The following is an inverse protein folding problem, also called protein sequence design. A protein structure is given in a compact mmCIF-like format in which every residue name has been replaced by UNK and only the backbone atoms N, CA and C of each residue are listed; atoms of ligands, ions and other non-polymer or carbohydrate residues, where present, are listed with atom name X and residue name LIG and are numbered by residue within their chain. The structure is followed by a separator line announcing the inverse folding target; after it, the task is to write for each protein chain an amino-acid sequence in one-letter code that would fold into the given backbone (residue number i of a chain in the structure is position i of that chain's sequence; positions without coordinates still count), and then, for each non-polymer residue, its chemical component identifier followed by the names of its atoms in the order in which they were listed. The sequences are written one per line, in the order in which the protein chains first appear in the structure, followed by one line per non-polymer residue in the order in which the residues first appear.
data_IF_722439850867
#
_entry.id   IF_722439850867
#
_cell.length_a   1.000
_cell.length_b   1.000
_cell.length_c   1.000
_cell.angle_alpha   90.00
_cell.angle_beta   90.00
_cell.angle_gamma   90.00
#
_symmetry.space_group_name_H-M   'P 1'
#
loop_
_entity.id
_entity.type
_entity.pdbx_description
1 polymer ?
#
# COMPACT_ATOMS: atom_id res chain seq x y z
N UNK A 1 -6.88 16.59 29.08
CA UNK A 1 -7.05 17.18 27.97
C UNK A 1 -7.74 16.79 27.00
N UNK A 2 -8.79 17.68 26.48
CA UNK A 2 -10.18 17.37 26.15
C UNK A 2 -10.27 17.24 24.77
N UNK A 3 -11.38 15.61 25.01
CA UNK A 3 -11.08 14.12 23.43
C UNK A 3 -12.03 15.08 22.40
N UNK A 4 -11.95 16.48 22.23
CA UNK A 4 -12.85 17.32 21.02
C UNK A 4 -11.94 17.34 19.97
N UNK A 5 -10.46 17.21 19.92
CA UNK A 5 -9.60 17.54 18.42
C UNK A 5 -9.39 16.21 18.20
N UNK A 6 -10.22 14.65 18.32
CA UNK A 6 -9.76 13.58 17.16
C UNK A 6 -10.71 13.66 16.66
N UNK A 7 -12.23 14.14 17.00
CA UNK A 7 -13.32 14.23 16.09
C UNK A 7 -13.18 14.69 15.33
N UNK A 8 -12.23 15.96 14.55
CA UNK A 8 -12.56 16.84 13.88
C UNK A 8 -11.81 16.28 12.30
N UNK A 9 -10.97 15.44 12.52
CA UNK A 9 -9.95 14.95 11.48
C UNK A 9 -10.93 13.86 10.89
N UNK A 10 -11.53 12.84 11.25
CA UNK A 10 -12.20 12.37 10.90
C UNK A 10 -14.02 12.45 10.62
N UNK A 11 -14.71 13.36 10.86
CA UNK A 11 -15.96 13.94 10.97
C UNK A 11 -16.22 14.75 9.36
N UNK A 12 -14.75 15.63 8.85
CA UNK A 12 -15.33 15.94 7.25
C UNK A 12 -15.50 14.84 5.76
N UNK A 13 -15.86 13.79 6.71
CA UNK A 13 -16.68 12.87 5.50
C UNK A 13 -17.84 12.11 5.41
N UNK A 14 -18.77 13.51 6.42
CA UNK A 14 -20.24 13.31 6.60
C UNK A 14 -20.93 13.67 5.72
N UNK A 15 -21.00 12.52 4.95
CA UNK A 15 -22.24 12.57 3.71
C UNK A 15 -23.54 13.45 3.60
N UNK A 16 -23.25 14.04 3.20
CA UNK A 16 -24.83 15.48 2.45
C UNK A 16 -25.68 14.16 1.98
N UNK A 17 -26.33 14.07 2.15
CA UNK A 17 -27.95 13.33 1.33
C UNK A 17 -28.51 14.78 0.62
N UNK A 18 -27.37 13.99 -0.29
CA UNK A 18 -28.53 15.38 -1.77
C UNK A 18 -29.91 13.94 -2.48
N UNK A 19 -30.77 15.16 -1.63
CA UNK A 19 -32.48 14.80 -2.43
C UNK A 19 -32.67 14.61 -3.96
N UNK A 20 -32.71 13.21 -4.49
CA UNK A 20 -32.82 13.27 -5.94
C UNK A 20 -34.11 14.78 -6.27
N UNK A 21 -33.53 15.59 -7.41
CA UNK A 21 -34.50 16.49 -7.66
C UNK A 21 -35.42 16.21 -8.97
N UNK A 22 -36.15 15.73 -9.18
CA UNK A 22 -37.49 15.07 -9.80
C UNK A 22 -37.34 16.04 -11.39
N UNK A 23 -36.86 15.85 -12.35
CA UNK A 23 -36.97 16.75 -13.60
C UNK A 23 -37.87 15.09 -14.13
N UNK A 24 -39.14 15.45 -13.81
CA UNK A 24 -39.82 15.02 -15.26
C UNK A 24 -39.32 15.15 -16.62
N UNK A 25 -38.55 14.24 -17.08
CA UNK A 25 -38.74 14.75 -18.56
C UNK A 25 -39.42 13.50 -19.41
N UNK A 26 -40.07 13.24 -20.69
CA UNK A 26 -40.46 12.17 -20.96
C UNK A 26 -40.05 11.05 -20.90
N UNK A 27 -40.55 9.97 -20.87
CA UNK A 27 -39.57 8.51 -20.47
C UNK A 27 -39.68 7.96 -22.27
N UNK A 28 -40.68 8.43 -23.16
CA UNK A 28 -40.63 8.03 -24.19
C UNK A 28 -39.56 8.13 -25.21
N UNK A 29 -39.28 9.85 -25.26
CA UNK A 29 -37.92 9.69 -25.91
C UNK A 29 -36.98 9.32 -25.41
N UNK A 30 -36.37 9.07 -24.13
CA UNK A 30 -34.87 8.60 -23.90
C UNK A 30 -35.12 7.36 -24.32
N UNK A 31 -36.45 5.94 -24.22
CA UNK A 31 -36.51 5.33 -24.61
C UNK A 31 -35.60 4.99 -25.91
N UNK A 32 -36.51 5.98 -26.98
CA UNK A 32 -36.28 5.55 -28.29
C UNK A 32 -35.18 6.04 -28.39
N UNK A 33 -34.29 7.11 -28.07
CA UNK A 33 -32.48 7.23 -28.61
C UNK A 33 -32.18 6.23 -27.89
N UNK A 34 -32.55 5.54 -27.00
CA UNK A 34 -31.61 4.85 -26.64
C UNK A 34 -31.90 3.15 -26.96
N UNK A 35 -33.00 3.26 -27.83
CA UNK A 35 -33.13 1.68 -29.08
C UNK A 35 -32.44 2.39 -30.29
N UNK A 36 -32.68 3.43 -30.50
CA UNK A 36 -31.90 4.19 -31.35
C UNK A 36 -30.55 3.96 -31.62
N UNK A 37 -29.86 4.06 -30.58
CA UNK A 37 -28.27 4.14 -30.32
C UNK A 37 -28.21 2.54 -30.40
N UNK A 38 -29.22 1.83 -29.60
CA UNK A 38 -28.50 0.15 -29.52
C UNK A 38 -28.49 -0.20 -31.40
N UNK A 39 -29.84 -0.07 -32.08
CA UNK A 39 -29.59 -0.45 -33.17
C UNK A 39 -28.54 -0.05 -34.16
N UNK A 40 -28.49 1.47 -34.24
CA UNK A 40 -26.70 1.84 -34.49
C UNK A 40 -25.84 1.29 -34.53
N UNK A 41 -25.45 0.56 -32.89
CA UNK A 41 -24.33 0.22 -32.32
C UNK A 41 -24.48 -1.61 -32.95
N UNK A 42 -25.55 -2.22 -33.11
CA UNK A 42 -26.13 -3.39 -33.53
C UNK A 42 -25.47 -3.66 -35.09
N UNK A 43 -26.08 -2.19 -35.56
CA UNK A 43 -25.61 -2.58 -37.30
C UNK A 43 -24.29 -2.21 -37.12
N UNK A 44 -23.48 -1.28 -36.79
CA UNK A 44 -22.32 -1.05 -36.61
C UNK A 44 -21.21 -2.40 -35.97
N UNK A 45 -21.82 -3.53 -35.25
CA UNK A 45 -21.15 -4.55 -34.79
C UNK A 45 -21.45 -5.26 -35.94
N UNK A 46 -22.24 -5.55 -36.99
CA UNK A 46 -22.14 -6.49 -38.16
C UNK A 46 -21.40 -5.55 -39.11
N UNK A 47 -21.23 -4.69 -38.97
CA UNK A 47 -20.05 -4.39 -40.23
C UNK A 47 -18.71 -4.13 -39.62
N UNK A 48 -18.37 -4.25 -38.83
CA UNK A 48 -17.12 -4.02 -38.33
C UNK A 48 -16.80 -5.58 -38.10
N UNK A 49 -15.60 -5.61 -39.57
CA UNK A 49 -14.90 -7.42 -39.48
C UNK A 49 -14.15 -7.40 -37.65
N UNK A 50 -14.16 -8.52 -37.02
CA UNK A 50 -13.43 -8.62 -36.15
C UNK A 50 -11.61 -8.52 -36.55
N UNK A 51 -11.39 -7.32 -35.32
CA UNK A 51 -10.10 -6.65 -35.27
C UNK A 51 -9.08 -7.22 -35.14
N UNK A 52 -8.19 -7.91 -35.57
CA UNK A 52 -6.90 -8.16 -35.68
C UNK A 52 -6.49 -8.16 -34.12
N UNK A 53 -6.09 -8.95 -33.31
CA UNK A 53 -5.84 -8.40 -31.84
C UNK A 53 -4.28 -7.56 -31.76
N UNK A 54 -4.56 -6.77 -31.14
CA UNK A 54 -3.13 -5.71 -31.02
C UNK A 54 -2.06 -6.82 -30.23
N UNK A 55 -0.77 -6.28 -30.68
CA UNK A 55 0.25 -7.03 -30.08
C UNK A 55 -0.09 -6.80 -28.36
N UNK A 56 -0.23 -6.00 -28.05
CA UNK A 56 -0.43 -6.17 -26.40
C UNK A 56 -2.09 -6.76 -26.13
N UNK A 57 -3.00 -7.32 -26.66
CA UNK A 57 -3.91 -8.11 -26.64
C UNK A 57 -3.36 -9.44 -26.67
N UNK A 58 -2.56 -9.57 -27.73
CA UNK A 58 -1.71 -10.68 -28.03
C UNK A 58 -0.62 -11.92 -26.60
N UNK A 59 -0.04 -10.47 -26.16
CA UNK A 59 0.70 -10.29 -25.08
C UNK A 59 -0.35 -11.21 -23.82
N UNK A 60 -1.48 -10.14 -23.70
CA UNK A 60 -1.92 -10.12 -22.56
C UNK A 60 -2.66 -11.63 -22.62
N UNK A 61 -3.22 -12.07 -23.30
CA UNK A 61 -4.32 -13.11 -23.40
C UNK A 61 -2.93 -14.17 -23.83
N UNK A 62 -2.23 -14.11 -24.04
CA UNK A 62 -1.04 -15.07 -23.59
C UNK A 62 -0.33 -15.27 -22.14
N UNK A 63 -0.54 -14.12 -22.30
CA UNK A 63 0.05 -13.99 -20.43
C UNK A 63 -1.26 -15.01 -19.58
N UNK A 64 -2.55 -14.15 -20.00
CA UNK A 64 -3.58 -15.10 -19.34
C UNK A 64 -3.74 -16.59 -19.12
N UNK A 65 -3.50 -16.79 -20.60
CA UNK A 65 -3.56 -18.17 -21.18
C UNK A 65 -2.51 -19.11 -20.22
N UNK A 66 -0.93 -18.62 -20.37
CA UNK A 66 -0.08 -18.97 -19.91
C UNK A 66 0.70 -18.56 -18.75
N UNK A 67 0.19 -17.48 -18.25
CA UNK A 67 1.07 -17.04 -17.27
C UNK A 67 0.83 -17.97 -15.46
N UNK A 68 0.28 -18.79 -15.75
CA UNK A 68 -0.02 -19.89 -14.67
C UNK A 68 0.71 -21.22 -15.03
N UNK A 69 1.59 -21.40 -16.40
CA UNK A 69 2.31 -22.24 -16.67
C UNK A 69 3.66 -21.85 -16.89
N UNK A 70 4.02 -20.22 -16.41
CA UNK A 70 5.15 -20.00 -15.94
C UNK A 70 5.51 -20.20 -14.45
N UNK A 71 4.79 -20.25 -13.78
CA UNK A 71 4.64 -21.46 -12.29
C UNK A 71 5.18 -22.59 -12.75
N UNK A 72 6.61 -22.95 -12.57
CA UNK A 72 6.99 -24.46 -12.93
C UNK A 72 6.73 -24.87 -11.67
N UNK A 73 5.90 -25.39 -11.12
CA UNK A 73 5.16 -26.30 -9.64
C UNK A 73 5.22 -25.05 -8.72
N UNK A 74 6.13 -25.07 -7.81
CA UNK A 74 5.87 -23.85 -6.79
C UNK A 74 7.06 -22.58 -7.29
N UNK A 75 7.54 -22.66 -8.34
CA UNK A 75 8.59 -21.88 -8.52
C UNK A 75 7.96 -20.45 -9.54
N UNK A 76 8.63 -19.10 -8.91
CA UNK A 76 7.91 -18.29 -9.76
C UNK A 76 9.00 -16.83 -9.67
N UNK A 77 8.89 -16.41 -11.13
CA UNK A 77 9.79 -15.08 -11.22
C UNK A 77 9.27 -13.89 -11.01
N UNK A 78 9.65 -13.89 -9.77
CA UNK A 78 9.65 -12.40 -9.00
C UNK A 78 9.99 -10.87 -9.65
N UNK A 79 9.37 -9.99 -9.96
CA UNK A 79 9.70 -8.71 -10.43
C UNK A 79 9.31 -7.36 -9.87
N UNK A 80 9.17 -6.37 -9.27
CA UNK A 80 8.62 -5.26 -8.48
C UNK A 80 9.94 -4.70 -7.66
N UNK A 81 9.55 -3.69 -6.84
CA UNK A 81 10.10 -3.34 -5.91
C UNK A 81 9.89 -3.17 -4.36
N UNK A 82 10.41 -3.51 -3.15
CA UNK A 82 10.18 -4.00 -2.17
C UNK A 82 9.93 -2.94 -1.33
N UNK A 83 10.55 -1.71 -1.76
CA UNK A 83 10.78 0.06 -1.42
C UNK A 83 10.32 0.52 -2.28
N UNK A 84 9.83 1.96 -2.23
CA UNK A 84 10.05 3.27 -3.13
C UNK A 84 11.38 3.70 -2.79
N UNK A 85 11.55 3.98 -4.37
CA UNK A 85 13.32 4.48 -4.65
C UNK A 85 14.35 3.29 -5.07
N UNK A 86 13.84 2.30 -4.42
CA UNK A 86 14.96 0.92 -4.75
C UNK A 86 15.15 0.36 -6.18
N UNK A 87 14.36 0.50 -7.36
CA UNK A 87 14.50 0.40 -8.33
C UNK A 87 13.88 -0.65 -8.50
N UNK A 88 13.84 -1.08 -9.95
CA UNK A 88 13.75 -2.51 -10.19
C UNK A 88 14.24 -3.59 -9.58
N UNK A 89 13.33 -4.23 -8.90
CA UNK A 89 13.48 -5.73 -8.46
C UNK A 89 13.06 -6.72 -8.87
N UNK A 90 14.55 -7.71 -8.98
CA UNK A 90 14.00 -9.19 -9.70
C UNK A 90 14.66 -10.17 -8.93
N UNK A 91 14.02 -11.54 -8.66
CA UNK A 91 14.04 -12.55 -7.58
C UNK A 91 13.63 -13.87 -8.07
N UNK A 92 13.41 -14.73 -7.24
CA UNK A 92 12.65 -16.27 -7.16
C UNK A 92 11.76 -16.35 -6.10
N UNK A 93 10.51 -16.73 -6.09
CA UNK A 93 9.94 -17.34 -4.92
C UNK A 93 9.45 -18.75 -5.35
N UNK A 94 9.32 -19.06 -4.32
CA UNK A 94 8.42 -20.27 -3.92
C UNK A 94 7.46 -20.56 -2.87
N UNK A 95 6.68 -20.86 -3.76
CA UNK A 95 5.56 -20.62 -2.66
C UNK A 95 4.22 -22.06 -3.19
N UNK A 96 4.27 -22.89 -2.20
CA UNK A 96 3.56 -23.95 -1.80
C UNK A 96 2.38 -24.00 -1.69
N UNK A 97 0.81 -24.12 -1.87
CA UNK A 97 -0.36 -23.99 -1.11
C UNK A 97 -0.61 -25.31 -0.99
N UNK A 98 -1.45 -25.81 0.23
CA UNK A 98 -1.93 -26.95 1.14
C UNK A 98 -0.69 -28.00 1.18
N UNK A 99 0.36 -27.77 1.52
CA UNK A 99 2.05 -28.53 1.51
C UNK A 99 1.46 -30.05 1.99
N UNK A 100 1.79 -30.95 1.30
CA UNK A 100 1.36 -32.40 1.57
C UNK A 100 -0.09 -32.94 1.99
N UNK A 101 -0.73 -31.91 0.94
CA UNK A 101 -1.92 -32.53 0.13
C UNK A 101 -2.27 -32.48 -1.39
N UNK A 102 -2.71 -33.74 -2.11
CA UNK A 102 -2.98 -34.10 -3.23
C UNK A 102 -3.91 -32.85 -3.80
N UNK A 103 -4.73 -32.23 -3.15
CA UNK A 103 -5.89 -31.43 -3.31
C UNK A 103 -5.73 -30.23 -2.60
N UNK A 104 -5.49 -29.15 -2.89
CA UNK A 104 -5.95 -27.61 -2.27
C UNK A 104 -7.45 -27.44 -2.16
N UNK A 105 -7.84 -27.51 -1.13
CA UNK A 105 -9.32 -27.03 -0.88
C UNK A 105 -9.02 -25.59 0.27
N UNK A 106 -9.45 -24.52 -0.48
CA UNK A 106 -9.56 -23.30 0.47
C UNK A 106 -10.25 -23.77 1.88
N UNK A 107 -10.81 -24.66 2.36
CA UNK A 107 -11.94 -24.87 3.43
C UNK A 107 -11.06 -25.97 3.99
N UNK A 108 -10.09 -26.16 3.95
CA UNK A 108 -9.71 -27.37 4.73
C UNK A 108 -8.76 -27.00 6.06
N UNK A 109 -9.53 -27.78 6.94
CA UNK A 109 -8.71 -27.59 8.35
C UNK A 109 -7.43 -27.71 8.29
N UNK A 110 -6.77 -26.83 9.19
CA UNK A 110 -4.93 -27.05 8.79
C UNK A 110 -4.82 -27.24 7.61
N UNK A 111 -4.77 -26.42 6.70
CA UNK A 111 -3.55 -25.94 5.26
C UNK A 111 -2.55 -25.14 5.58
N UNK A 112 -1.72 -26.01 5.21
CA UNK A 112 -0.35 -25.29 5.49
C UNK A 112 0.03 -24.61 3.98
N UNK A 113 0.37 -23.35 3.99
CA UNK A 113 1.04 -22.77 3.03
C UNK A 113 2.29 -22.25 3.22
N UNK A 114 3.08 -22.34 2.34
CA UNK A 114 4.89 -22.15 2.42
C UNK A 114 4.97 -20.92 1.42
N UNK A 115 5.79 -20.07 1.60
CA UNK A 115 6.35 -19.00 0.94
C UNK A 115 7.75 -18.77 1.06
N UNK A 116 8.97 -18.86 -0.09
CA UNK A 116 10.32 -18.64 0.04
C UNK A 116 10.10 -17.30 -0.93
N UNK A 117 11.05 -16.30 -0.46
CA UNK A 117 11.49 -15.33 -1.50
C UNK A 117 12.73 -15.22 -1.39
N UNK A 118 13.83 -14.48 -2.44
CA UNK A 118 15.38 -14.37 -2.36
C UNK A 118 14.81 -12.73 -3.64
N UNK A 119 15.05 -12.10 -3.56
CA UNK A 119 15.16 -11.02 -4.29
C UNK A 119 16.25 -9.79 -4.43
N UNK A 120 16.38 -9.29 -5.63
CA UNK A 120 17.84 -7.90 -5.62
C UNK A 120 16.89 -6.91 -6.36
N UNK A 121 17.24 -6.27 -6.55
CA UNK A 121 17.13 -4.81 -7.17
C UNK A 121 17.96 -4.04 -7.93
N UNK A 122 18.30 -3.75 -9.00
CA UNK A 122 19.13 -2.65 -9.79
C UNK A 122 20.04 -2.05 -8.97
N UNK A 123 19.68 -1.47 -7.73
CA UNK A 123 19.93 -0.09 -6.84
C UNK A 123 21.00 -1.26 -5.58
N UNK A 124 21.09 -2.49 -5.38
CA UNK A 124 21.24 -3.77 -4.59
C UNK A 124 20.34 -4.08 -3.17
N UNK A 125 19.38 -3.18 -3.40
CA UNK A 125 18.54 -3.35 -1.88
C UNK A 125 17.92 -5.16 -2.21
N UNK A 126 18.22 -5.84 -0.87
CA UNK A 126 18.22 -7.36 -0.88
C UNK A 126 16.96 -7.73 -0.15
N UNK A 127 16.02 -8.57 -0.41
CA UNK A 127 15.24 -9.28 0.53
C UNK A 127 15.48 -10.50 0.84
N UNK A 128 15.32 -11.81 1.61
CA UNK A 128 15.36 -12.44 1.90
C UNK A 128 14.14 -12.62 2.46
N UNK A 129 13.04 -13.70 2.16
CA UNK A 129 12.13 -13.67 3.41
C UNK A 129 11.61 -15.34 3.11
N UNK A 130 11.14 -16.04 4.30
CA UNK A 130 10.10 -17.21 4.58
C UNK A 130 9.21 -16.61 5.28
N UNK A 131 7.59 -17.62 4.81
CA UNK A 131 6.99 -17.14 5.77
C UNK A 131 6.28 -18.86 5.69
N UNK A 132 5.36 -19.03 6.55
CA UNK A 132 5.14 -20.00 6.67
C UNK A 132 3.63 -20.15 7.17
N UNK A 133 2.39 -20.53 7.01
CA UNK A 133 0.92 -20.20 7.43
C UNK A 133 0.04 -21.63 7.70
N UNK A 134 -0.71 -21.66 8.98
CA UNK A 134 -1.76 -22.39 8.84
C UNK A 134 -2.52 -21.73 8.82
N UNK A 135 -3.95 -22.50 7.80
CA UNK A 135 -4.97 -21.73 7.64
C UNK A 135 -6.06 -22.51 8.51
N UNK A 136 -7.37 -21.80 8.36
CA UNK A 136 -8.32 -22.74 9.22
C UNK A 136 -8.03 -23.52 10.51
N UNK A 137 -6.89 -23.31 11.45
CA UNK A 137 -7.00 -24.39 12.39
C UNK A 137 -7.72 -24.70 13.53
N UNK A 138 -7.23 -26.02 13.22
CA UNK A 138 -8.54 -27.27 14.06
C UNK A 138 -9.93 -26.82 12.87
N UNK A 139 -10.31 -26.32 11.94
CA UNK A 139 -11.52 -26.23 11.60
C UNK A 139 -12.08 -24.56 11.67
N UNK A 140 -11.28 -24.03 12.55
CA UNK A 140 -12.00 -23.10 12.96
C UNK A 140 -11.82 -21.50 12.56
N UNK A 141 -12.34 -20.51 11.78
CA UNK A 141 -11.77 -19.29 10.87
C UNK A 141 -10.61 -18.48 11.63
N UNK A 142 -9.46 -19.66 11.79
CA UNK A 142 -8.32 -18.88 12.76
C UNK A 142 -6.39 -19.44 11.99
N UNK A 143 -5.94 -18.27 11.67
CA UNK A 143 -4.87 -18.34 11.23
C UNK A 143 -3.62 -18.08 11.92
N UNK A 144 -2.84 -18.88 11.74
CA UNK A 144 -1.71 -18.71 12.25
C UNK A 144 -0.51 -18.54 11.22
N UNK A 145 -0.02 -17.63 10.99
CA UNK A 145 1.56 -17.71 10.48
C UNK A 145 2.81 -17.42 11.16
N UNK A 146 4.24 -18.22 10.61
CA UNK A 146 4.98 -17.31 11.28
C UNK A 146 5.98 -17.01 9.88
N UNK A 147 7.23 -15.57 10.20
CA UNK A 147 8.15 -15.49 9.15
C UNK A 147 8.96 -15.21 9.48
N UNK A 148 10.03 -15.31 8.73
CA UNK A 148 11.84 -14.30 9.03
C UNK A 148 11.58 -13.33 7.58
N UNK A 149 12.44 -12.39 7.73
CA UNK A 149 12.79 -11.76 6.63
C UNK A 149 13.97 -10.79 6.95
N UNK A 150 14.86 -10.69 6.04
CA UNK A 150 16.54 -10.45 6.13
C UNK A 150 16.33 -9.18 4.85
N UNK A 151 16.56 -8.21 5.43
CA UNK A 151 16.44 -6.59 4.68
C UNK A 151 17.73 -5.99 4.31
N UNK A 152 18.65 -5.89 3.46
CA UNK A 152 19.23 -4.82 3.16
C UNK A 152 19.14 -3.40 2.31
N UNK A 153 18.70 -2.30 2.77
CA UNK A 153 18.00 -1.93 2.49
C UNK A 153 19.40 -0.63 1.96
N UNK A 154 20.47 -0.31 1.06
CA UNK A 154 21.49 0.30 0.80
C UNK A 154 21.57 2.12 0.68
N UNK A 155 20.12 2.39 0.49
CA UNK A 155 20.40 4.17 0.11
C UNK A 155 18.98 4.98 0.45
N UNK A 156 18.47 4.58 1.87
CA UNK A 156 17.16 5.48 1.96
C UNK A 156 17.46 6.47 2.40
N UNK A 157 16.23 7.67 1.62
CA UNK A 157 16.49 8.80 2.01
C UNK A 157 15.89 9.31 3.05
N UNK A 158 16.17 10.13 3.54
CA UNK A 158 16.30 11.26 4.52
C UNK A 158 16.69 12.76 4.26
N UNK A 159 14.63 13.88 4.94
CA UNK A 159 14.66 14.73 3.97
C UNK A 159 15.49 15.80 5.24
N UNK A 160 15.58 15.34 6.87
CA UNK A 160 15.08 15.85 8.15
C UNK A 160 13.69 15.33 8.43
N UNK A 161 13.45 16.28 9.69
CA UNK A 161 12.04 16.28 10.15
C UNK A 161 11.42 17.12 9.79
N UNK A 162 9.39 16.82 9.88
CA UNK A 162 8.77 17.82 9.78
C UNK A 162 7.89 18.67 8.17
N UNK A 163 7.10 19.07 8.13
CA UNK A 163 6.30 19.35 6.91
C UNK A 163 7.52 20.69 6.07
N UNK A 164 8.39 21.00 6.92
CA UNK A 164 9.33 22.40 6.24
C UNK A 164 10.36 21.60 5.49
N UNK A 165 11.22 20.16 5.75
CA UNK A 165 12.29 19.56 5.22
C UNK A 165 12.23 19.85 4.00
N UNK A 166 13.20 19.91 3.24
CA UNK A 166 13.89 21.04 2.00
C UNK A 166 14.94 19.31 0.99
N UNK A 167 14.76 19.40 -0.28
CA UNK A 167 15.35 18.48 -0.83
C UNK A 167 16.99 18.95 -0.53
N UNK A 168 17.20 20.02 -0.53
CA UNK A 168 18.74 20.46 -0.04
C UNK A 168 19.11 19.89 1.29
N UNK A 169 18.20 19.53 2.25
CA UNK A 169 18.66 18.72 3.42
C UNK A 169 18.57 16.86 3.09
N UNK A 170 18.24 16.77 1.65
CA UNK A 170 18.67 15.25 1.43
C UNK A 170 19.98 14.77 1.66
N UNK A 171 19.94 13.24 2.30
CA UNK A 171 20.65 12.75 2.74
C UNK A 171 20.61 11.13 2.83
N UNK A 172 21.41 10.06 2.96
CA UNK A 172 20.47 8.93 2.59
C UNK A 172 21.35 7.91 3.36
N UNK A 173 20.84 6.73 4.38
CA UNK A 173 21.32 5.97 5.08
C UNK A 173 21.02 4.77 4.62
N UNK A 174 21.88 3.62 5.26
CA UNK A 174 21.60 1.95 4.94
C UNK A 174 21.05 1.76 6.15
N UNK A 175 19.77 1.02 5.92
CA UNK A 175 19.49 0.13 6.83
C UNK A 175 19.32 -1.33 6.55
N UNK A 176 19.89 -2.17 7.47
CA UNK A 176 19.97 -3.85 7.42
C UNK A 176 18.92 -4.20 8.92
N UNK A 177 18.15 -4.80 8.14
CA UNK A 177 16.90 -5.25 9.42
C UNK A 177 16.60 -6.95 9.75
N UNK A 178 16.67 -7.53 10.31
CA UNK A 178 16.36 -8.98 10.64
C UNK A 178 15.00 -8.94 11.10
N UNK A 179 13.88 -9.80 10.73
CA UNK A 179 12.56 -9.43 11.50
C UNK A 179 12.46 -10.75 11.74
N UNK A 180 12.26 -11.64 13.00
CA UNK A 180 11.28 -12.81 12.89
C UNK A 180 10.19 -12.62 14.01
N UNK A 181 8.78 -13.11 12.89
CA UNK A 181 7.39 -12.98 13.48
C UNK A 181 6.78 -13.82 13.40
N UNK A 182 5.65 -13.69 14.33
CA UNK A 182 4.31 -14.52 14.24
C UNK A 182 3.33 -13.85 14.30
N UNK A 183 2.36 -14.08 13.46
CA UNK A 183 0.80 -13.53 13.55
C UNK A 183 -0.53 -14.13 13.57
N UNK A 184 -1.14 -13.99 14.25
CA UNK A 184 -2.83 -14.67 14.05
C UNK A 184 -3.24 -13.76 13.75
N UNK A 185 -4.39 -14.24 13.49
CA UNK A 185 -5.50 -13.38 12.12
C UNK A 185 -6.59 -14.69 13.18
N UNK A 186 -8.23 -13.92 13.24
CA UNK A 186 -9.49 -14.21 13.47
C UNK A 186 -10.44 -14.17 12.78
N UNK A 187 -11.02 -14.37 12.20
CA UNK A 187 -12.46 -14.33 11.45
C UNK A 187 -13.57 -14.77 11.94
N UNK A 188 -14.61 -13.98 13.18
CA UNK A 188 -15.54 -14.62 13.97
C UNK A 188 -16.57 -14.35 12.89
N UNK A 189 -16.93 -13.21 12.01
CA UNK A 189 -17.55 -13.28 11.35
C UNK A 189 -17.74 -12.35 10.04
N UNK A 190 -17.86 -12.54 8.80
CA UNK A 190 -17.40 -11.45 7.95
C UNK A 190 -18.72 -10.35 8.05
N UNK A 191 -18.11 -9.25 8.20
CA UNK A 191 -16.60 -8.70 7.26
C UNK A 191 -15.44 -8.26 8.13
N UNK A 192 -15.81 -8.77 9.39
CA UNK A 192 -14.69 -8.64 10.78
C UNK A 192 -13.45 -9.26 10.56
N UNK A 193 -12.59 -8.86 10.96
CA UNK A 193 -10.99 -9.44 11.00
C UNK A 193 -10.25 -8.90 12.23
N UNK A 194 -10.16 -10.01 13.14
CA UNK A 194 -9.28 -9.40 14.74
C UNK A 194 -7.53 -9.98 13.87
N UNK A 195 -6.28 -9.44 14.08
CA UNK A 195 -5.15 -9.67 14.20
C UNK A 195 -4.53 -9.40 15.56
N UNK A 196 -3.36 -10.52 15.57
CA UNK A 196 -2.47 -10.13 16.51
C UNK A 196 -1.00 -10.30 16.18
N UNK A 197 0.36 -9.53 16.22
CA UNK A 197 1.41 -9.96 15.94
C UNK A 197 2.32 -9.78 17.09
N UNK A 198 3.26 -10.35 17.11
CA UNK A 198 4.33 -10.62 17.99
C UNK A 198 5.74 -10.51 16.57
N UNK A 199 6.85 -9.72 17.14
CA UNK A 199 8.16 -9.80 16.31
C UNK A 199 9.29 -9.86 17.15
N UNK A 200 10.06 -10.02 16.97
CA UNK A 200 11.36 -9.61 17.27
C UNK A 200 12.32 -8.60 16.12
N UNK A 201 13.30 -8.07 16.16
CA UNK A 201 13.03 -7.16 15.12
C UNK A 201 14.84 -6.66 15.26
N UNK A 202 16.07 -7.05 14.76
CA UNK A 202 17.59 -6.53 14.66
C UNK A 202 17.46 -5.15 13.74
N UNK A 203 17.26 -4.07 13.74
CA UNK A 203 17.77 -3.08 13.02
C UNK A 203 19.34 -2.77 13.01
N UNK A 204 20.04 -2.24 11.92
CA UNK A 204 21.54 -1.94 12.26
C UNK A 204 21.31 -0.99 10.70
N UNK A 205 21.83 0.49 11.31
CA UNK A 205 22.09 1.65 10.66
C UNK A 205 23.59 1.79 9.94
N UNK A 206 23.81 2.21 8.83
CA UNK A 206 24.74 2.46 8.58
C UNK A 206 25.00 3.34 7.29
N UNK A 207 25.80 3.90 6.35
CA UNK A 207 25.88 5.06 5.88
C UNK A 207 25.38 4.32 4.36
N UNK A 208 25.08 5.03 4.31
CA UNK A 208 24.22 4.85 2.43
C UNK A 208 25.48 5.12 1.46
N UNK A 209 24.58 4.20 0.82
CA UNK A 209 25.90 4.27 -0.74
C UNK A 209 25.73 4.58 -1.95
N UNK A 210 24.40 5.80 -1.92
CA UNK A 210 24.01 6.78 -3.16
C UNK A 210 25.61 7.58 -2.76
N UNK A 211 26.30 7.82 -3.57
CA UNK A 211 27.03 8.16 -4.08
C UNK A 211 26.96 9.91 -4.19
N UNK A 212 25.82 10.49 -4.78
CA UNK A 212 25.22 11.71 -5.28
C UNK A 212 24.53 12.39 -4.08
N UNK A 213 24.15 11.56 -3.05
CA UNK A 213 23.97 12.43 -2.02
C UNK A 213 24.66 12.55 -0.64
N UNK A 214 25.17 13.24 0.48
CA UNK A 214 26.21 12.99 1.11
C UNK A 214 25.08 12.00 2.47
N UNK A 215 26.27 10.89 3.54
CA UNK A 215 25.40 10.25 3.84
C UNK A 215 24.81 10.88 5.46
N UNK A 216 23.58 10.21 5.59
CA UNK A 216 22.98 10.80 6.84
C UNK A 216 23.57 11.51 8.03
N UNK A 217 25.01 10.52 8.70
CA UNK A 217 25.87 10.62 9.60
C UNK A 217 26.93 11.86 9.15
N UNK A 218 27.02 11.71 8.09
CA UNK A 218 27.58 12.93 7.65
C UNK A 218 27.10 14.62 7.68
N UNK A 219 25.73 14.97 7.93
CA UNK A 219 25.41 16.10 7.89
C UNK A 219 24.44 16.31 9.25
N UNK A 220 23.92 15.44 10.04
CA UNK A 220 22.92 15.29 11.04
C UNK A 220 23.49 14.58 12.40
N UNK A 221 23.69 15.20 13.04
CA UNK A 221 23.98 15.26 14.85
C UNK A 221 23.33 13.77 15.17
N UNK A 222 23.84 12.88 15.83
CA UNK A 222 23.39 11.63 16.87
C UNK A 222 22.23 12.15 17.85
N UNK A 223 22.65 13.64 18.13
CA UNK A 223 21.69 13.71 19.08
C UNK A 223 20.29 14.47 18.16
N UNK A 224 20.18 14.65 17.42
CA UNK A 224 19.33 15.83 16.32
C UNK A 224 18.55 14.38 15.84
N UNK A 225 19.12 13.19 15.32
CA UNK A 225 18.02 12.45 14.51
C UNK A 225 18.36 11.05 15.32
N UNK A 226 17.17 10.48 16.42
CA UNK A 226 16.94 9.61 17.17
C UNK A 226 17.37 7.74 16.04
N UNK A 227 17.95 7.83 16.48
CA UNK A 227 18.18 6.26 16.61
C UNK A 227 19.07 6.12 14.93
N UNK A 228 20.27 7.25 15.14
CA UNK A 228 20.97 7.17 13.83
C UNK A 228 23.01 6.54 14.24
N UNK A 229 22.91 6.01 15.71
CA UNK A 229 23.89 5.16 16.28
C UNK A 229 22.96 3.98 16.21
N UNK A 230 23.67 3.33 17.47
CA UNK A 230 24.06 1.75 17.93
C UNK A 230 22.45 1.68 18.55
N UNK A 231 21.59 0.73 17.94
CA UNK A 231 20.49 0.37 18.58
C UNK A 231 20.42 -1.06 18.94
N UNK A 232 19.04 -1.06 20.11
CA UNK A 232 18.69 -2.78 20.67
C UNK A 232 18.18 -3.16 19.54
N UNK A 233 18.14 -4.79 19.31
CA UNK A 233 17.28 -5.29 19.10
C UNK A 233 15.49 -5.06 19.99
N UNK A 234 14.76 -5.09 19.20
CA UNK A 234 13.45 -4.53 19.67
C UNK A 234 12.57 -5.79 19.70
N UNK A 235 11.70 -5.85 20.35
CA UNK A 235 10.47 -7.02 20.07
C UNK A 235 9.06 -6.11 20.00
N UNK A 236 8.29 -6.29 19.32
CA UNK A 236 7.07 -5.41 18.74
C UNK A 236 5.92 -6.20 19.15
N UNK A 237 4.91 -6.35 19.71
CA UNK A 237 3.59 -6.68 19.90
C UNK A 237 2.15 -5.68 19.30
N UNK A 238 1.51 -6.18 18.72
CA UNK A 238 0.32 -5.59 18.10
C UNK A 238 -1.30 -6.30 18.18
N UNK A 239 -2.06 -5.52 17.75
CA UNK A 239 -3.29 -6.17 17.71
C UNK A 239 -3.99 -5.13 16.44
N UNK A 240 -4.80 -5.21 15.66
CA UNK A 240 -5.43 -5.34 14.94
C UNK A 240 -7.12 -5.33 14.85
N UNK A 241 -7.82 -4.31 14.10
CA UNK A 241 -9.28 -4.98 13.68
C UNK A 241 -9.61 -4.32 12.43
N UNK A 242 -9.72 -5.14 11.68
CA UNK A 242 -10.63 -4.62 10.24
C UNK A 242 -11.67 -5.09 10.13
N UNK A 243 -12.44 -4.02 9.28
CA UNK A 243 -14.15 -4.08 8.72
C UNK A 243 -13.50 -4.23 7.44
N UNK A 244 -13.90 -5.36 6.33
CA UNK A 244 -13.78 -5.53 5.16
C UNK A 244 -15.34 -6.12 4.15
N UNK A 245 -15.61 -4.80 3.27
CA UNK A 245 -17.11 -5.45 2.78
C UNK A 245 -16.75 -4.98 1.33
N UNK A 246 -15.78 -4.76 0.72
CA UNK A 246 -15.48 -4.78 -0.70
C UNK A 246 -15.78 -6.11 -1.72
N UNK A 247 -16.18 -5.77 -2.48
CA UNK A 247 -16.44 -6.83 -3.52
C UNK A 247 -15.69 -7.83 -3.73
N UNK A 248 -14.07 -7.08 -3.95
CA UNK A 248 -13.05 -7.72 -4.27
C UNK A 248 -11.51 -7.28 -3.79
N UNK A 249 -10.94 -8.15 -3.39
CA UNK A 249 -9.21 -7.69 -2.61
C UNK A 249 -8.51 -6.96 -3.76
N UNK A 250 -8.50 -7.40 -5.01
CA UNK A 250 -7.47 -6.96 -6.00
C UNK A 250 -7.97 -5.88 -7.20
N UNK A 251 -9.05 -6.16 -7.06
CA UNK A 251 -9.87 -4.61 -7.90
C UNK A 251 -11.29 -4.50 -8.01
N UNK A 252 -11.07 -4.06 -6.63
CA UNK A 252 -12.79 -3.65 -5.72
C UNK A 252 -13.41 -2.51 -6.83
N UNK A 253 -14.76 -2.95 -7.13
CA UNK A 253 -15.48 -2.18 -7.85
C UNK A 253 -16.49 -1.35 -6.99
N UNK A 254 -16.61 -1.80 -5.73
CA UNK A 254 -17.96 -1.08 -4.60
C UNK A 254 -16.92 -1.73 -3.02
N UNK A 255 -17.88 -1.08 -2.28
CA UNK A 255 -17.59 -1.38 -0.94
C UNK A 255 -16.38 -0.90 0.13
N UNK A 256 -15.97 -0.88 1.19
CA UNK A 256 -15.41 -0.30 1.98
C UNK A 256 -14.10 -1.53 2.90
N UNK A 257 -13.28 -0.75 3.32
CA UNK A 257 -11.87 -1.67 4.27
C UNK A 257 -11.70 -0.28 5.03
N UNK A 258 -11.36 -0.79 6.24
CA UNK A 258 -11.41 -0.22 7.49
C UNK A 258 -10.58 -0.37 8.36
N UNK A 259 -9.52 0.08 8.55
CA UNK A 259 -8.55 -0.92 9.78
C UNK A 259 -7.94 0.38 10.78
N UNK A 260 -8.18 -0.57 11.99
CA UNK A 260 -7.28 0.23 13.47
C UNK A 260 -6.32 -1.30 13.86
N UNK A 261 -5.17 -0.25 13.68
CA UNK A 261 -3.47 -0.92 14.79
C UNK A 261 -3.11 -0.52 15.60
N UNK A 262 -2.68 -1.02 16.68
CA UNK A 262 -1.76 -0.39 18.02
C UNK A 262 -0.45 -1.38 18.08
N UNK A 263 0.24 -0.98 18.12
CA UNK A 263 1.64 -1.89 18.18
C UNK A 263 2.64 -1.36 19.81
N UNK A 264 3.09 -1.89 20.18
CA UNK A 264 3.99 -1.45 21.08
C UNK A 264 5.14 -2.15 20.96
N UNK A 265 6.56 -1.01 20.50
CA UNK A 265 7.71 -1.64 20.12
C UNK A 265 9.02 -1.11 21.79
N UNK A 266 9.34 -2.32 22.06
CA UNK A 266 10.00 -2.57 23.06
C UNK A 266 11.61 -2.80 23.11
N UNK A 267 12.86 -2.20 23.31
CA UNK A 267 13.59 -2.40 23.01
C UNK A 267 14.40 -3.78 24.28
N UNK A 268 15.23 -4.30 23.57
CA UNK A 268 15.75 -5.37 24.55
C UNK A 268 16.87 -5.06 25.27
N UNK A 269 16.36 -5.46 26.78
CA UNK A 269 17.90 -4.79 27.42
C UNK A 269 17.72 -3.18 27.58
N UNK A 270 17.45 -2.71 27.13
CA UNK A 270 17.44 -0.79 26.65
C UNK A 270 15.91 -0.42 26.35
N UNK A 271 15.03 0.17 27.63
CA UNK A 271 14.18 1.13 27.12
C UNK A 271 13.65 2.29 26.30
N UNK A 272 15.11 2.66 26.04
CA UNK A 272 15.61 3.98 25.97
C UNK A 272 14.60 4.11 24.85
N UNK A 273 14.54 3.50 23.63
CA UNK A 273 13.87 4.04 22.61
C UNK A 273 12.47 2.99 22.48
N UNK A 274 11.80 2.75 23.80
CA UNK A 274 10.15 2.60 23.82
C UNK A 274 9.21 3.55 22.68
N UNK A 275 8.45 2.39 22.34
CA UNK A 275 7.61 3.12 21.30
C UNK A 275 6.17 2.54 21.11
N UNK A 276 5.12 3.65 21.29
CA UNK A 276 3.68 3.05 20.42
C UNK A 276 3.70 3.62 19.38
N UNK A 277 2.73 2.95 18.48
CA UNK A 277 2.01 2.96 17.57
C UNK A 277 0.75 2.94 17.53
N UNK A 278 -0.21 4.09 16.61
CA UNK A 278 -1.33 3.20 16.18
C UNK A 278 -1.52 4.13 14.43
N UNK A 279 -1.61 2.90 13.80
CA UNK A 279 -2.49 3.11 12.50
C UNK A 279 -3.73 3.28 11.69
N UNK A 280 -4.21 3.87 11.72
CA UNK A 280 -5.45 4.10 10.73
C UNK A 280 -5.95 4.10 9.84
N UNK A 281 -6.78 3.52 8.75
CA UNK A 281 -6.24 3.41 7.44
C UNK A 281 -8.16 3.14 7.38
N UNK A 282 -8.59 3.81 5.84
CA UNK A 282 -10.03 3.96 5.31
C UNK A 282 -9.80 3.94 3.99
N UNK A 283 -10.52 3.27 3.18
CA UNK A 283 -11.12 2.92 1.54
C UNK A 283 -12.34 3.07 1.69
N UNK A 284 -13.11 3.44 0.93
CA UNK A 284 -14.32 3.35 0.35
C UNK A 284 -13.89 3.61 -1.08
N UNK A 285 -14.97 2.68 -1.59
CA UNK A 285 -15.32 2.61 -3.21
C UNK A 285 -16.58 2.90 -3.44
N UNK A 286 -16.87 3.94 -4.31
CA UNK A 286 -17.92 4.17 -4.38
C UNK A 286 -18.69 4.51 -6.18
N UNK A 287 -19.60 3.26 -6.68
CA UNK A 287 -20.09 3.61 -7.77
C UNK A 287 -20.61 4.68 -8.36
N UNK A 288 -20.27 5.52 -9.29
CA UNK A 288 -20.84 6.10 -10.42
C UNK A 288 -21.51 6.17 -11.57
N UNK A 289 -23.20 6.29 -11.58
CA UNK A 289 -23.88 5.52 -12.34
C UNK A 289 -23.97 4.63 -13.25
N UNK A 290 -22.73 3.20 -13.10
CA UNK A 290 -22.54 2.28 -13.84
C UNK A 290 -20.65 1.71 -13.42
N UNK A 291 -20.96 0.34 -13.68
CA UNK A 291 -20.20 -0.16 -13.22
C UNK A 291 -18.76 0.02 -13.65
N UNK A 292 -18.38 0.74 -14.86
CA UNK A 292 -17.65 1.24 -15.17
C UNK A 292 -17.10 2.45 -14.28
N UNK A 293 -17.28 3.19 -13.95
CA UNK A 293 -16.90 4.55 -13.30
C UNK A 293 -16.87 4.29 -11.62
N UNK A 294 -16.04 4.73 -11.35
CA UNK A 294 -15.61 4.64 -9.32
C UNK A 294 -15.52 5.97 -9.06
N UNK A 295 -15.71 6.28 -8.17
CA UNK A 295 -14.69 7.14 -6.94
C UNK A 295 -14.33 5.87 -5.89
N UNK A 296 -12.71 6.21 -5.47
CA UNK A 296 -12.08 5.53 -4.64
C UNK A 296 -11.52 6.73 -3.79
N UNK A 297 -11.71 6.85 -2.65
CA UNK A 297 -11.24 7.68 -1.23
C UNK A 297 -10.67 6.71 -0.21
N UNK A 298 -9.46 7.13 -0.14
CA UNK A 298 -8.61 6.77 1.20
C UNK A 298 -8.22 7.33 1.76
N UNK A 299 -7.79 7.26 3.08
CA UNK A 299 -7.40 8.06 4.00
C UNK A 299 -6.04 7.38 5.11
N UNK A 300 -5.65 7.57 5.86
CA UNK A 300 -4.90 6.87 6.75
C UNK A 300 -3.92 8.03 7.76
N UNK A 301 -4.01 7.46 9.23
CA UNK A 301 -2.85 7.92 9.71
C UNK A 301 -2.28 7.24 10.56
N UNK A 302 -0.80 7.21 10.78
CA UNK A 302 0.12 6.60 11.72
C UNK A 302 0.68 7.92 12.80
N UNK A 303 0.28 7.11 14.02
CA UNK A 303 0.34 8.02 15.18
C UNK A 303 1.55 7.25 16.01
N UNK A 304 2.58 8.22 16.47
CA UNK A 304 3.44 6.99 16.79
C UNK A 304 4.05 8.38 18.10
N UNK A 305 4.33 7.69 19.32
CA UNK A 305 4.58 8.34 20.62
C UNK A 305 5.91 7.55 21.39
N UNK A 306 6.44 8.29 21.66
CA UNK A 306 7.69 7.63 22.74
C UNK A 306 7.21 7.45 24.22
N UNK A 307 7.12 6.33 24.64
CA UNK A 307 7.93 5.73 26.28
C UNK A 307 8.86 5.50 26.51
N UNK A 308 9.98 5.25 25.84
CA UNK A 308 11.10 5.47 26.45
C UNK A 308 11.88 7.19 26.47
N UNK A 309 13.00 6.92 27.03
CA UNK A 309 14.15 7.96 27.40
C UNK A 309 14.72 8.99 25.86
N UNK A 310 14.55 8.48 24.75
CA UNK A 310 14.88 8.73 23.07
C UNK A 310 13.21 8.62 22.93
N UNK A 311 13.21 9.50 21.46
CA UNK A 311 12.57 9.78 20.82
C UNK A 311 12.51 8.53 20.08
N UNK A 312 11.48 8.38 18.83
CA UNK A 312 11.28 7.15 18.34
C UNK A 312 12.43 7.06 16.93
N UNK A 313 12.74 5.90 17.07
CA UNK A 313 14.01 6.05 15.88
C UNK A 313 13.64 6.39 14.56
N UNK A 314 13.96 7.28 14.01
CA UNK A 314 13.83 8.06 12.95
C UNK A 314 13.11 7.26 11.61
N UNK A 315 13.86 6.24 11.53
CA UNK A 315 13.48 4.82 10.06
C UNK A 315 11.96 4.12 10.61
N UNK A 316 12.01 4.12 12.20
CA UNK A 316 10.59 3.96 12.50
C UNK A 316 9.26 5.07 12.69
N UNK A 317 9.76 6.26 12.55
CA UNK A 317 8.84 7.65 12.37
C UNK A 317 8.07 7.64 10.62
N UNK A 318 6.62 7.67 11.09
CA UNK A 318 5.38 8.12 9.82
C UNK A 318 6.43 8.37 8.66
N UNK A 319 6.34 8.44 7.51
CA UNK A 319 6.62 8.90 6.71
C UNK A 319 5.58 8.99 5.52
N UNK A 320 5.51 10.12 4.49
CA UNK A 320 4.72 10.64 2.83
C UNK A 320 6.07 10.73 2.04
N UNK A 321 5.39 10.74 0.94
CA UNK A 321 6.23 10.50 -0.42
C UNK A 321 6.04 9.08 -1.20
N UNK A 322 6.15 8.86 -2.17
CA UNK A 322 6.12 8.15 -3.01
C UNK A 322 4.87 7.47 -3.42
N UNK A 323 4.44 6.47 -4.12
CA UNK A 323 3.34 5.81 -4.92
C UNK A 323 2.00 5.60 -3.61
N UNK A 324 2.80 5.17 -2.47
CA UNK A 324 2.04 4.95 -1.55
C UNK A 324 0.85 5.91 -0.72
N UNK A 325 1.72 6.85 -0.81
CA UNK A 325 0.77 8.19 0.15
C UNK A 325 0.75 9.08 -0.72
N UNK A 326 1.90 10.29 -1.07
CA UNK A 326 1.67 11.53 -1.66
C UNK A 326 2.60 11.35 -3.14
N UNK A 327 2.02 11.13 -4.34
CA UNK A 327 2.25 10.75 -5.79
C UNK A 327 3.78 12.07 -6.13
N UNK A 328 3.55 12.53 -5.74
CA UNK A 328 4.36 14.25 -6.40
C UNK A 328 5.39 14.35 -5.82
N UNK A 329 5.89 13.19 -4.81
CA UNK A 329 7.00 13.74 -4.05
C UNK A 329 7.96 12.17 -4.10
N UNK A 330 9.50 12.51 -3.46
CA UNK A 330 10.25 11.10 -3.80
C UNK A 330 9.36 10.13 -2.62
N UNK A 331 10.17 8.86 -2.67
CA UNK A 331 9.81 8.30 -1.20
C UNK A 331 10.35 8.87 -0.10
N UNK A 332 9.42 8.67 0.91
CA UNK A 332 9.55 9.15 2.09
C UNK A 332 10.10 10.51 2.67
N UNK A 333 9.63 11.10 1.58
CA UNK A 333 10.25 13.16 1.66
C UNK A 333 9.74 13.95 2.89
N UNK A 334 8.60 13.63 3.27
CA UNK A 334 8.12 13.97 4.66
C UNK A 334 8.29 13.28 5.94
N UNK A 335 8.50 13.33 7.00
CA UNK A 335 9.16 12.80 7.94
C UNK A 335 8.98 12.80 9.34
N UNK A 336 7.94 12.40 10.00
CA UNK A 336 7.35 13.12 11.45
C UNK A 336 7.02 11.85 12.51
N UNK A 337 6.97 11.57 13.75
CA UNK A 337 6.31 11.33 14.79
C UNK A 337 5.14 11.13 13.97
N UNK A 338 4.29 11.71 13.85
CA UNK A 338 2.82 11.89 12.87
C UNK A 338 2.69 12.19 11.68
N UNK A 339 2.24 11.05 10.96
CA UNK A 339 1.77 11.35 8.91
C UNK A 339 0.15 10.89 9.06
N UNK A 340 -0.72 11.82 8.09
CA UNK A 340 -1.72 11.65 7.98
C UNK A 340 -2.01 11.99 6.62
N UNK A 341 -3.12 11.61 6.29
CA UNK A 341 -2.89 11.74 4.25
C UNK A 341 -4.46 10.77 3.69
N UNK A 342 -5.07 11.67 2.82
CA UNK A 342 -6.32 12.04 1.87
C UNK A 342 -5.86 11.73 0.29
N UNK A 343 -6.62 10.30 -0.14
CA UNK A 343 -6.53 10.10 -1.69
C UNK A 343 -8.17 10.48 -1.77
N UNK A 344 -8.31 11.14 -2.87
CA UNK A 344 -9.41 11.01 -3.56
C UNK A 344 -9.25 10.14 -5.60
N UNK A 345 -9.16 8.94 -5.79
CA UNK A 345 -8.82 9.28 -6.90
C UNK A 345 -10.58 8.64 -7.79
N UNK A 346 -11.18 9.48 -8.88
CA UNK A 346 -12.25 8.99 -9.92
C UNK A 346 -11.07 8.02 -11.17
N UNK A 347 -11.76 6.64 -11.00
CA UNK A 347 -11.28 5.84 -11.68
C UNK A 347 -12.48 5.49 -12.87
N UNK A 348 -11.72 5.10 -14.46
CA UNK A 348 -12.71 4.25 -14.97
C UNK A 348 -12.33 3.18 -16.27
N UNK A 349 -13.04 2.53 -16.58
CA UNK A 349 -12.79 1.26 -17.22
C UNK A 349 -12.45 1.71 -18.73
N UNK A 350 -11.17 2.50 -19.17
CA UNK A 350 -10.86 2.62 -20.59
C UNK A 350 -10.79 1.93 -21.61
N UNK A 351 -10.22 0.70 -21.14
CA UNK A 351 -10.56 -0.67 -22.13
C UNK A 351 -10.62 -1.62 -21.01
N UNK A 352 -11.01 -2.74 -21.80
CA UNK A 352 -11.01 -3.93 -21.34
C UNK A 352 -10.04 -4.35 -19.92
N UNK A 353 -9.08 -4.11 -20.39
CA UNK A 353 -7.72 -4.77 -19.49
C UNK A 353 -6.87 -3.30 -18.87
N UNK A 354 -7.74 -1.93 -19.06
CA UNK A 354 -6.53 -0.96 -18.29
C UNK A 354 -8.14 0.03 -18.06
N UNK A 355 -7.87 0.83 -16.63
CA UNK A 355 -8.15 1.40 -15.83
C UNK A 355 -7.60 2.70 -16.11
N UNK A 356 -8.31 3.86 -16.77
CA UNK A 356 -7.53 5.02 -16.14
C UNK A 356 -8.00 6.26 -15.27
N UNK A 357 -7.54 6.94 -14.43
CA UNK A 357 -7.94 7.59 -13.64
C UNK A 357 -7.26 9.18 -12.99
N UNK A 358 -8.11 10.26 -12.30
CA UNK A 358 -7.64 11.32 -12.06
C UNK A 358 -7.47 11.13 -10.64
N UNK A 359 -6.19 11.56 -9.96
CA UNK A 359 -6.35 11.70 -8.45
C UNK A 359 -6.08 13.15 -8.00
N UNK A 360 -5.94 13.25 -6.80
CA UNK A 360 -5.22 14.41 -6.06
C UNK A 360 -5.07 13.57 -4.36
N UNK A 361 -3.82 13.49 -4.23
CA UNK A 361 -3.25 13.48 -2.83
C UNK A 361 -3.11 14.37 -1.95
N UNK A 362 -3.24 14.17 -0.68
CA UNK A 362 -3.22 15.37 0.67
C UNK A 362 -2.74 14.80 1.43
N UNK A 363 -1.92 15.52 2.38
CA UNK A 363 -1.16 14.82 3.24
C UNK A 363 -0.22 15.90 4.03
N UNK A 364 0.13 15.23 5.72
CA UNK A 364 0.79 16.27 6.23
C UNK A 364 1.47 15.16 7.24
N UNK A 365 3.16 15.94 7.55
CA UNK A 365 3.64 15.30 8.77
C UNK A 365 3.58 16.26 9.45
N UNK A 366 3.76 15.65 10.99
CA UNK A 366 3.91 16.75 12.52
C UNK A 366 4.51 16.30 13.56
N UNK A 367 5.07 16.34 14.28
CA UNK A 367 5.74 16.54 15.70
C UNK A 367 4.58 16.14 16.81
N UNK A 368 3.51 16.85 16.79
CA UNK A 368 2.63 17.02 17.72
C UNK A 368 1.15 17.09 16.80
N UNK A 369 0.17 16.01 17.71
CA UNK A 369 -1.18 16.21 16.53
C UNK A 369 -1.96 17.93 16.90
N UNK A 370 -1.63 18.59 17.50
CA UNK A 370 -2.20 19.82 17.80
C UNK A 370 -1.33 20.46 16.18
N UNK A 371 -0.34 20.05 16.02
CA UNK A 371 0.37 20.95 14.90
C UNK A 371 0.24 20.30 13.37
N UNK A 372 -1.15 19.91 12.97
CA UNK A 372 -1.21 19.74 11.99
C UNK A 372 -3.14 20.29 11.91
N UNK A 373 -2.37 21.34 10.75
CA UNK A 373 -3.27 22.60 10.07
C UNK A 373 -3.23 22.57 8.49
N UNK A 374 -4.06 22.81 8.01
CA UNK A 374 -4.24 23.25 6.48
C UNK A 374 -2.90 23.82 5.94
N UNK A 375 -2.56 25.00 6.73
CA UNK A 375 -1.69 25.80 5.55
C UNK A 375 0.15 24.29 5.72
N UNK A 376 -0.10 23.98 6.04
CA UNK A 376 1.36 22.58 5.41
C UNK A 376 0.76 21.62 5.26
N UNK A 377 -0.11 21.27 4.84
CA UNK A 377 -0.74 19.95 3.95
C UNK A 377 -0.50 19.80 2.28
N UNK A 378 0.21 19.14 1.97
CA UNK A 378 0.97 18.71 0.39
C UNK A 378 0.26 18.38 -0.12
N UNK A 379 0.08 18.67 -1.58
CA UNK A 379 -1.00 18.29 -2.52
C UNK A 379 -0.44 18.03 -3.32
N UNK A 380 -0.85 16.76 -4.02
CA UNK A 380 -0.16 15.85 -5.45
C UNK A 380 -1.84 15.87 -6.19
N UNK A 381 -1.29 16.17 -7.51
CA UNK A 381 -2.32 16.11 -8.84
C UNK A 381 -2.21 15.08 -9.76
N UNK A 382 -2.75 14.08 -10.60
CA UNK A 382 -1.86 13.66 -11.58
C UNK A 382 -3.34 13.03 -12.31
N UNK A 383 -2.59 12.12 -13.27
CA UNK A 383 -3.42 10.91 -13.76
C UNK A 383 -2.75 10.19 -13.76
N UNK A 384 -3.58 8.07 -14.11
CA UNK A 384 -3.38 7.28 -13.63
C UNK A 384 -3.61 6.54 -14.75
N UNK A 385 -2.75 5.36 -14.35
CA UNK A 385 -3.66 4.16 -15.95
C UNK A 385 -3.21 2.68 -15.00
N UNK A 386 -3.92 2.42 -15.26
CA UNK A 386 -3.88 0.62 -14.24
C UNK A 386 -4.16 -0.43 -15.62
N UNK A 387 -3.12 -1.26 -15.96
CA UNK A 387 -3.56 -2.75 -16.62
C UNK A 387 -4.09 -3.76 -15.48
N UNK A 388 -4.93 -3.75 -15.95
CA UNK A 388 -5.09 -5.60 -15.15
C UNK A 388 -5.12 -6.44 -16.04
N UNK A 389 -4.81 -7.86 -15.76
CA UNK A 389 -5.28 -9.49 -16.20
C UNK A 389 -5.95 -10.49 -15.14
N UNK A 390 -7.12 -10.77 -15.28
CA UNK A 390 -7.38 -11.94 -14.41
C UNK A 390 -8.26 -11.03 -13.07
N UNK A 391 -8.51 -10.03 -13.29
CA UNK A 391 -9.30 -9.00 -12.12
C UNK A 391 -8.20 -8.63 -11.25
N UNK A 392 -7.15 -8.75 -11.79
CA UNK A 392 -5.55 -8.40 -10.51
C UNK A 392 -5.05 -7.10 -11.55
N UNK A 393 -4.42 -5.75 -11.25
CA UNK A 393 -3.57 -4.75 -11.54
C UNK A 393 -2.44 -5.40 -11.78
N UNK A 394 -2.19 -5.50 -12.56
CA UNK A 394 -0.33 -5.75 -12.71
C UNK A 394 0.20 -5.00 -13.27
N UNK A 395 0.06 -3.63 -13.52
CA UNK A 395 1.03 -3.31 -13.70
C UNK A 395 0.05 -1.21 -13.93
N UNK A 396 0.94 -0.21 -13.12
CA UNK A 396 0.11 0.79 -13.22
C UNK A 396 1.29 2.29 -13.66
N UNK A 397 1.01 3.07 -13.86
CA UNK A 397 1.87 4.49 -14.68
C UNK A 397 0.76 5.37 -13.92
N UNK A 398 1.34 6.05 -13.10
CA UNK A 398 0.97 7.41 -12.56
C UNK A 398 1.37 8.61 -13.20
N UNK A 399 1.44 9.55 -13.69
CA UNK A 399 2.10 10.83 -14.18
C UNK A 399 1.49 11.85 -12.94
N UNK A 400 2.61 12.34 -11.70
CA UNK A 400 1.71 13.33 -10.61
C UNK A 400 2.90 14.46 -10.60
N UNK A 401 1.84 15.78 -10.31
CA UNK A 401 2.51 16.58 -10.31
C UNK A 401 2.58 17.03 -8.85
N UNK A 402 3.48 17.81 -7.98
CA UNK A 402 3.44 18.84 -6.91
C UNK A 402 4.24 19.88 -7.14
N UNK A 403 4.32 20.52 -5.57
CA UNK A 403 5.40 21.99 -6.06
C UNK A 403 6.78 21.44 -6.15
N UNK A 404 7.36 20.01 -6.21
CA UNK A 404 8.55 19.67 -6.72
C UNK A 404 9.13 19.39 -7.99
N UNK A 405 8.01 19.67 -8.72
CA UNK A 405 7.77 19.22 -10.11
C UNK A 405 6.87 18.04 -10.43
N UNK A 406 7.02 17.21 -11.92
CA UNK A 406 6.39 16.20 -12.35
C UNK A 406 7.00 14.90 -12.07
N UNK A 407 6.44 13.73 -11.62
CA UNK A 407 7.05 12.58 -11.40
C UNK A 407 5.95 11.31 -11.98
N UNK A 408 6.97 10.75 -13.22
CA UNK A 408 5.95 9.75 -13.75
C UNK A 408 6.66 8.45 -12.72
N UNK A 409 5.43 7.61 -12.38
CA UNK A 409 6.20 6.60 -11.35
C UNK A 409 5.03 5.37 -11.98
N UNK A 410 5.71 4.44 -12.09
CA UNK A 410 5.95 2.80 -12.66
C UNK A 410 5.81 2.24 -11.40
N UNK A 411 4.67 1.37 -11.26
CA UNK A 411 4.63 0.50 -10.43
C UNK A 411 3.70 -0.82 -10.90
N UNK A 412 4.57 -2.69 -10.39
CA UNK A 412 4.30 -3.35 -10.79
C UNK A 412 4.01 -3.94 -9.72
N UNK A 413 2.63 -4.84 -9.96
CA UNK A 413 2.06 -5.94 -8.81
C UNK A 413 2.63 -7.33 -8.91
N UNK A 414 3.80 -7.67 -8.81
CA UNK A 414 4.24 -8.83 -8.53
C UNK A 414 4.51 -9.33 -7.84
N UNK A 415 4.45 -10.43 -6.75
CA UNK A 415 5.01 -10.88 -5.87
C UNK A 415 6.10 -10.71 -4.69
N UNK A 416 6.21 -9.19 -4.03
CA UNK A 416 6.13 -9.34 -3.27
C UNK A 416 5.40 -8.18 -2.07
#
# INVERSE_FOLDING_TARGET
MSSKHIAAVVMALAIGSVAPASAQTPADDSARRAAELAAERDKKAEELAPSKPSLVERALHWYDSNGAKLQWRAFRFAMGGFTGGAGLGYGVAIAEQGMGSPVVDPDQPNRIDGEFLAARTIRGYQRIAAKMHVLNLGGLPVDVSVRWQDDQLMQEDFYGFGPGSTEAGRSNYRLDSSEYGADFTWRPASPFTIGGELSYLTPLIGEGTDTRYPTTQSIYDVEDVPGLSDLPSFVRTGASLAFDWRDSDSHPRRGGYYRVAAAQTSGVNDASYDFRRLDIAAQQIVPLGNRYRRLNLQAAAALTDSSGVNDVPFFYQPSLGGLRTLRGFSESRFRDRHAAWARAEYQWEAWWALDAAFFVDAGQVASRLSEFTLHDVEVTYGVGFRMHANERVVAGLDIAVSREGVVPILGFRYGF
#
